data_IF_034946398263
#
_entry.id   IF_034946398263
#
_cell.length_a   1.000
_cell.length_b   1.000
_cell.length_c   1.000
_cell.angle_alpha   90.00
_cell.angle_beta   90.00
_cell.angle_gamma   90.00
#
_symmetry.space_group_name_H-M   'P 1'
#
loop_
_entity.id
_entity.type
_entity.pdbx_description
1 polymer ?
#
# COMPACT_ATOMS: atom_id res chain seq x y z
N UNK A 1 -2.30 -4.88 -12.33
CA UNK A 1 -1.78 -5.55 -11.41
C UNK A 1 -2.46 -4.75 -10.19
N UNK A 2 -2.62 -5.03 -9.20
CA UNK A 2 -3.32 -4.67 -7.53
C UNK A 2 -2.59 -4.63 -6.41
N UNK A 3 -2.06 -3.52 -5.83
CA UNK A 3 -1.02 -3.65 -4.41
C UNK A 3 -1.37 -3.08 -3.72
N UNK A 4 -1.92 -3.54 -2.61
CA UNK A 4 -2.62 -2.74 -0.86
C UNK A 4 -2.67 -3.85 0.14
N UNK A 5 -3.29 -3.43 0.89
CA UNK A 5 -3.28 -4.21 2.63
C UNK A 5 -4.37 -4.72 2.24
N UNK A 6 -5.00 -5.23 3.54
CA UNK A 6 -6.04 -6.16 3.64
C UNK A 6 -7.30 -5.98 3.48
N UNK A 7 -7.72 -4.75 2.86
CA UNK A 7 -8.59 -4.30 1.96
C UNK A 7 -8.81 -4.73 0.72
N UNK A 8 -8.05 -4.39 0.19
CA UNK A 8 -7.54 -4.37 -1.26
C UNK A 8 -7.28 -6.33 -1.40
N UNK A 9 -7.19 -7.12 -0.51
CA UNK A 9 -7.11 -8.59 -0.55
C UNK A 9 -8.35 -9.00 -0.63
N UNK A 10 -9.08 -8.39 -0.18
CA UNK A 10 -10.82 -8.87 -0.20
C UNK A 10 -10.82 -9.75 1.30
N UNK A 11 -10.00 -9.49 2.47
CA UNK A 11 -9.84 -10.04 3.84
C UNK A 11 -11.47 -10.08 4.37
N UNK A 12 -12.09 -11.64 4.18
CA UNK A 12 -13.23 -11.82 4.77
C UNK A 12 -14.63 -11.40 3.82
N UNK A 13 -13.99 -11.61 2.33
CA UNK A 13 -15.26 -11.84 1.29
C UNK A 13 -14.95 -12.61 0.32
N UNK A 14 -15.67 -13.18 -0.01
CA UNK A 14 -15.18 -14.45 -1.12
C UNK A 14 -15.14 -13.73 -2.48
N UNK A 15 -13.85 -14.49 -3.03
CA UNK A 15 -13.22 -14.43 -3.65
C UNK A 15 -14.21 -13.45 -4.97
N UNK A 16 -15.07 -14.07 -5.82
CA UNK A 16 -16.30 -13.16 -6.75
C UNK A 16 -16.29 -11.91 -6.12
N UNK A 17 -16.75 -11.82 -5.18
CA UNK A 17 -17.40 -10.31 -4.65
C UNK A 17 -16.09 -9.12 -4.37
N UNK A 18 -15.08 -9.64 -4.28
CA UNK A 18 -13.67 -8.69 -3.50
C UNK A 18 -13.89 -7.38 -5.00
N UNK A 19 -13.62 -6.13 -4.30
CA UNK A 19 -13.95 -5.22 -5.45
C UNK A 19 -13.05 -5.00 -6.68
N UNK A 20 -11.56 -6.15 -6.65
CA UNK A 20 -11.26 -6.12 -8.10
C UNK A 20 -11.83 -7.04 -8.84
N UNK A 21 -12.49 -8.16 -8.75
CA UNK A 21 -13.53 -9.11 -9.47
C UNK A 21 -14.68 -8.12 -9.43
N UNK A 22 -15.61 -7.50 -9.07
CA UNK A 22 -16.45 -6.54 -9.68
C UNK A 22 -15.79 -5.70 -10.48
N UNK A 23 -14.57 -4.88 -10.42
CA UNK A 23 -14.12 -3.49 -11.38
C UNK A 23 -13.93 -4.76 -12.66
N UNK A 24 -13.09 -5.87 -12.50
CA UNK A 24 -12.46 -6.83 -13.70
C UNK A 24 -14.66 -7.01 -14.33
N UNK A 25 -14.75 -7.18 -13.85
CA UNK A 25 -16.32 -7.93 -14.14
C UNK A 25 -16.76 -6.79 -15.26
N UNK A 26 -17.00 -5.38 -14.62
CA UNK A 26 -17.46 -4.35 -14.97
C UNK A 26 -17.01 -3.72 -16.44
N UNK A 27 -15.19 -3.99 -16.14
CA UNK A 27 -14.78 -3.15 -17.22
C UNK A 27 -14.76 -3.99 -18.14
N UNK A 28 -14.74 -5.40 -18.59
CA UNK A 28 -15.17 -6.62 -19.43
C UNK A 28 -16.35 -6.41 -20.09
N UNK A 29 -17.37 -5.79 -19.13
CA UNK A 29 -18.83 -5.92 -19.57
C UNK A 29 -19.27 -4.67 -20.42
N UNK A 30 -18.69 -3.41 -19.59
CA UNK A 30 -19.14 -2.39 -19.76
C UNK A 30 -18.30 -1.40 -20.92
N UNK A 31 -17.17 -1.83 -20.65
CA UNK A 31 -16.12 -1.11 -20.99
C UNK A 31 -15.03 -2.21 -22.21
N UNK A 32 -15.68 -2.66 -23.36
CA UNK A 32 -14.62 -3.28 -24.51
C UNK A 32 -13.64 -2.68 -24.87
N UNK A 33 -12.72 -2.79 -25.11
CA UNK A 33 -11.67 -1.86 -25.82
C UNK A 33 -11.19 -2.79 -26.60
N UNK A 34 -11.19 -2.34 -28.17
CA UNK A 34 -11.13 -3.05 -29.49
C UNK A 34 -9.28 -3.58 -29.48
N UNK A 35 -8.25 -2.64 -28.59
CA UNK A 35 -6.98 -2.83 -28.24
C UNK A 35 -6.45 -3.96 -27.36
N UNK A 36 -7.64 -4.17 -26.48
CA UNK A 36 -7.62 -5.70 -25.40
C UNK A 36 -8.55 -6.30 -25.64
N UNK A 37 -8.21 -7.79 -25.26
CA UNK A 37 -9.40 -8.51 -25.47
C UNK A 37 -9.90 -9.00 -24.17
N UNK A 38 -9.29 -8.56 -23.54
CA UNK A 38 -9.87 -8.56 -21.18
C UNK A 38 -8.98 -7.66 -20.44
N UNK A 39 -9.59 -7.07 -19.68
CA UNK A 39 -9.03 -6.97 -18.50
C UNK A 39 -9.05 -7.81 -17.58
N UNK A 40 -7.59 -7.87 -16.76
CA UNK A 40 -7.15 -9.08 -15.83
C UNK A 40 -6.65 -8.30 -14.29
N UNK A 41 -6.81 -8.13 -13.54
CA UNK A 41 -6.39 -7.87 -12.21
C UNK A 41 -6.03 -8.82 -11.94
N UNK A 42 -4.64 -8.96 -11.58
CA UNK A 42 -3.72 -9.91 -10.64
C UNK A 42 -3.89 -9.09 -9.28
N UNK A 43 -4.38 -9.64 -8.43
CA UNK A 43 -4.46 -9.24 -7.14
C UNK A 43 -3.14 -9.66 -6.23
N UNK A 44 -2.54 -8.66 -6.12
CA UNK A 44 -0.99 -9.02 -5.02
C UNK A 44 -0.94 -8.29 -4.21
N UNK A 45 -1.98 -8.11 -3.44
CA UNK A 45 -2.17 -7.49 -1.66
C UNK A 45 -2.00 -8.21 -0.97
N UNK A 46 -1.39 -7.67 0.30
CA UNK A 46 -1.06 -8.07 1.25
C UNK A 46 -1.24 -7.65 2.57
N UNK A 47 -2.22 -8.68 3.33
CA UNK A 47 -2.68 -7.70 5.03
C UNK A 47 -1.49 -7.01 5.64
N UNK A 48 -1.60 -6.12 6.24
CA UNK A 48 -0.56 -5.79 7.31
C UNK A 48 0.80 -4.99 6.37
N UNK A 49 0.63 -5.16 5.47
CA UNK A 49 2.24 -4.47 4.65
C UNK A 49 2.19 -2.96 4.14
N UNK A 50 2.93 -2.28 4.63
CA UNK A 50 3.46 -1.17 4.32
C UNK A 50 3.74 -1.14 3.09
N UNK A 51 4.03 0.69 2.93
CA UNK A 51 4.42 0.78 1.61
C UNK A 51 5.86 0.21 1.00
N UNK A 52 6.85 0.17 1.67
CA UNK A 52 7.98 -0.37 1.08
C UNK A 52 7.57 -1.89 0.73
N UNK A 53 7.23 -2.73 1.82
CA UNK A 53 7.19 -3.69 1.59
C UNK A 53 6.05 -4.11 0.04
N UNK A 54 5.12 -3.22 -0.08
CA UNK A 54 4.08 -3.30 -0.97
C UNK A 54 5.72 -3.37 -2.68
N UNK A 55 6.49 -2.31 -2.48
CA UNK A 55 7.24 -2.00 -3.70
C UNK A 55 8.42 -2.80 -3.87
N UNK A 56 8.71 -3.45 -2.47
CA UNK A 56 8.81 -4.86 -2.76
C UNK A 56 8.99 -5.98 -3.39
N UNK A 57 8.21 -5.94 -2.59
CA UNK A 57 6.69 -7.09 -3.49
C UNK A 57 6.75 -6.98 -5.34
N UNK A 58 6.44 -5.32 -5.65
CA UNK A 58 6.49 -5.28 -7.45
C UNK A 58 7.80 -5.78 -7.57
N UNK A 59 8.48 -5.00 -7.14
CA UNK A 59 10.47 -5.19 -7.76
C UNK A 59 10.92 -6.86 -7.66
N UNK A 60 10.46 -7.23 -6.81
CA UNK A 60 10.91 -8.86 -6.65
C UNK A 60 10.20 -9.72 -7.27
N UNK A 61 8.64 -9.72 -7.31
CA UNK A 61 7.95 -10.42 -8.15
C UNK A 61 6.86 -9.87 -9.14
N UNK A 62 6.19 -8.71 -8.87
CA UNK A 62 5.48 -8.03 -9.29
C UNK A 62 5.64 -8.25 -11.21
N UNK A 63 7.01 -7.52 -11.49
CA UNK A 63 7.14 -7.05 -12.56
C UNK A 63 7.78 -8.43 -13.52
N UNK A 64 7.77 -9.51 -12.96
CA UNK A 64 7.92 -10.79 -13.83
C UNK A 64 6.19 -11.04 -14.60
N UNK A 65 5.25 -10.59 -14.40
CA UNK A 65 4.34 -10.89 -14.69
C UNK A 65 3.60 -9.88 -15.90
N UNK A 66 4.90 -8.85 -16.07
CA UNK A 66 4.52 -7.91 -17.58
C UNK A 66 3.27 -7.24 -17.28
N UNK A 67 3.09 -6.77 -15.74
CA UNK A 67 1.72 -5.65 -16.28
C UNK A 67 1.32 -5.17 -17.00
N UNK A 68 0.48 -4.59 -17.94
CA UNK A 68 0.43 -3.27 -18.78
C UNK A 68 0.17 -1.77 -17.42
N UNK A 69 -0.59 -2.35 -16.15
CA UNK A 69 -0.72 -1.30 -15.39
C UNK A 69 -0.59 -1.92 -14.01
N UNK A 70 -0.09 -0.92 -13.16
CA UNK A 70 0.05 -1.39 -11.49
C UNK A 70 -0.42 -0.12 -10.66
N UNK A 71 -1.71 -0.84 -10.09
CA UNK A 71 -2.55 -0.05 -9.30
C UNK A 71 -2.08 0.22 -7.41
N UNK A 72 -1.48 0.61 -7.20
CA UNK A 72 -0.47 0.93 -5.61
C UNK A 72 -1.77 2.05 -5.05
N UNK A 73 -2.46 1.40 -4.20
CA UNK A 73 -3.81 1.48 -3.60
C UNK A 73 -2.93 1.90 -1.85
N UNK A 74 -2.92 3.12 -1.27
CA UNK A 74 -2.76 3.35 -0.08
C UNK A 74 -3.47 4.07 0.64
N UNK A 75 -3.76 4.06 1.76
CA UNK A 75 -4.83 4.52 2.92
C UNK A 75 -4.04 5.49 3.50
N UNK A 76 -4.74 6.41 4.66
CA UNK A 76 -4.01 7.00 5.49
C UNK A 76 -3.43 6.52 6.59
N UNK A 77 -4.06 5.55 7.19
CA UNK A 77 -3.46 4.60 8.01
C UNK A 77 -1.88 3.86 8.00
N UNK A 78 -1.88 3.53 6.29
CA UNK A 78 -0.43 3.04 5.84
C UNK A 78 1.00 3.67 6.55
N UNK A 79 0.85 4.81 6.89
CA UNK A 79 2.05 5.67 7.42
C UNK A 79 2.56 4.69 9.13
N UNK A 80 1.84 4.55 9.49
CA UNK A 80 1.58 3.35 10.89
C UNK A 80 2.37 2.06 10.52
N UNK A 81 1.84 1.49 9.02
CA UNK A 81 2.57 0.74 9.16
C UNK A 81 4.06 1.19 8.25
N UNK A 82 4.42 1.95 7.51
CA UNK A 82 5.67 1.82 7.49
C UNK A 82 6.88 2.45 8.35
N UNK A 83 5.72 2.67 10.07
CA UNK A 83 6.99 3.44 11.19
C UNK A 83 7.31 1.76 11.37
N UNK A 84 6.08 1.49 11.22
CA UNK A 84 5.97 -0.14 12.53
C UNK A 84 7.14 -1.27 12.20
N UNK A 85 7.04 -1.23 10.71
CA UNK A 85 7.94 -2.19 9.74
C UNK A 85 9.41 -1.49 9.86
N UNK A 86 9.64 -0.61 9.56
CA UNK A 86 11.03 0.17 9.54
C UNK A 86 11.44 -0.12 10.73
N UNK A 87 10.84 0.58 12.08
CA UNK A 87 11.29 0.82 13.35
C UNK A 87 11.87 -0.65 13.74
N UNK A 88 10.83 -2.28 13.46
CA UNK A 88 11.47 -3.42 13.83
C UNK A 88 12.26 -3.70 13.05
N UNK A 89 12.73 -3.54 11.45
CA UNK A 89 13.75 -3.99 10.69
C UNK A 89 14.92 -3.48 11.50
N UNK A 90 15.01 -2.11 11.54
CA UNK A 90 16.26 -1.47 12.25
C UNK A 90 16.77 -1.72 13.00
N UNK A 91 15.83 -2.12 13.95
CA UNK A 91 15.93 -2.77 15.41
C UNK A 91 16.52 -4.01 15.67
N UNK A 92 15.99 -4.72 14.58
CA UNK A 92 17.10 -6.47 14.44
C UNK A 92 17.91 -5.87 13.63
N UNK A 93 18.45 -5.32 13.23
CA UNK A 93 19.46 -4.73 12.43
C UNK A 93 19.22 -5.42 10.85
N UNK A 94 18.06 -5.73 10.25
CA UNK A 94 17.98 -6.38 8.78
C UNK A 94 18.36 -5.24 8.05
N UNK A 95 19.61 -5.42 7.50
CA UNK A 95 19.92 -4.97 5.87
C UNK A 95 19.09 -4.14 4.96
N UNK A 96 18.78 -2.85 4.67
CA UNK A 96 18.09 -2.80 3.56
C UNK A 96 18.69 -3.10 2.22
N UNK A 97 17.91 -3.61 1.20
CA UNK A 97 18.27 -3.99 0.04
C UNK A 97 18.85 -2.35 -0.53
N UNK A 98 20.08 -2.76 -1.41
CA UNK A 98 20.99 -1.63 -2.04
C UNK A 98 20.17 -0.37 -2.52
N UNK A 99 19.07 -0.64 -3.06
CA UNK A 99 18.29 0.60 -3.95
C UNK A 99 17.88 1.35 -2.95
N UNK A 100 17.41 0.55 -1.04
CA UNK A 100 16.51 1.37 -0.46
C UNK A 100 17.58 1.91 0.91
N UNK A 101 18.83 1.86 0.63
CA UNK A 101 19.91 2.28 1.59
C UNK A 101 20.15 3.34 1.76
N UNK A 102 20.18 4.28 0.79
CA UNK A 102 20.59 5.50 0.75
C UNK A 102 19.74 6.77 1.55
N UNK A 103 18.49 6.01 1.02
CA UNK A 103 17.17 6.90 1.87
C UNK A 103 17.23 6.61 3.76
N UNK A 104 17.17 5.09 3.52
CA UNK A 104 17.11 4.65 4.73
C UNK A 104 17.99 5.31 6.01
N UNK A 105 19.36 5.22 5.07
CA UNK A 105 20.82 5.69 5.64
C UNK A 105 20.76 7.42 6.33
N UNK A 106 20.07 7.94 5.14
CA UNK A 106 19.82 9.52 5.44
C UNK A 106 18.88 9.99 6.14
N UNK A 107 17.80 9.13 6.71
CA UNK A 107 16.57 9.28 7.08
C UNK A 107 17.16 8.97 8.58
N UNK A 108 18.11 7.72 8.76
CA UNK A 108 18.37 7.34 9.93
C UNK A 108 19.42 8.07 10.64
N UNK A 109 20.41 8.71 9.86
CA UNK A 109 21.10 9.80 10.74
C UNK A 109 20.88 10.96 10.81
N UNK A 110 19.40 11.46 10.27
CA UNK A 110 19.35 12.89 10.33
C UNK A 110 18.40 12.62 11.78
N UNK A 111 17.46 11.56 11.99
CA UNK A 111 16.83 11.04 13.08
C UNK A 111 17.74 10.84 14.27
N UNK A 112 18.83 10.64 14.17
CA UNK A 112 19.77 10.18 15.47
C UNK A 112 19.36 8.97 16.12
N UNK A 113 19.11 8.08 14.77
CA UNK A 113 18.51 6.56 15.22
C UNK A 113 19.72 5.39 14.93
N UNK A 114 19.66 4.80 15.93
CA UNK A 114 20.50 3.78 15.91
C UNK A 114 19.91 2.42 16.86
N UNK A 115 20.58 1.58 16.33
CA UNK A 115 20.16 0.28 16.80
C UNK A 115 19.47 -0.85 17.72
N UNK A 116 20.33 0.49 19.05
CA UNK A 116 20.17 0.04 20.45
C UNK A 116 18.69 0.62 21.12
N UNK A 117 18.57 1.44 20.33
CA UNK A 117 16.74 2.55 20.79
C UNK A 117 16.03 1.19 21.01
N UNK A 118 14.81 1.49 21.59
CA UNK A 118 13.62 0.70 21.29
C UNK A 118 12.86 0.98 20.26
N UNK A 119 12.20 -0.05 19.81
CA UNK A 119 11.55 0.34 18.79
C UNK A 119 10.21 1.53 18.39
N UNK A 120 9.74 1.70 19.50
CA UNK A 120 8.99 2.92 19.55
C UNK A 120 9.53 4.05 19.90
N UNK A 121 10.62 4.55 20.44
CA UNK A 121 11.49 5.83 19.97
C UNK A 121 11.63 5.72 18.52
N UNK A 122 12.22 4.44 18.12
CA UNK A 122 12.74 4.47 16.13
C UNK A 122 11.34 4.62 15.59
N UNK A 123 10.22 4.38 16.04
CA UNK A 123 8.87 4.91 15.32
C UNK A 123 8.77 6.31 15.50
N UNK A 124 8.28 7.15 16.44
CA UNK A 124 8.66 7.94 16.85
C UNK A 124 9.34 9.20 15.85
N UNK A 125 10.53 8.94 16.08
CA UNK A 125 12.21 9.58 15.31
C UNK A 125 11.86 9.16 13.69
N UNK A 126 11.17 8.55 13.72
CA UNK A 126 10.75 8.12 11.82
C UNK A 126 9.60 9.07 11.56
N UNK A 127 8.50 10.02 12.20
CA UNK A 127 7.55 10.20 12.50
C UNK A 127 7.53 11.61 11.45
N UNK A 128 8.80 12.66 12.00
CA UNK A 128 8.59 13.54 10.90
C UNK A 128 9.35 13.60 9.44
N UNK A 129 9.80 12.69 9.33
CA UNK A 129 10.65 11.85 7.57
C UNK A 129 9.47 11.29 7.27
N UNK A 130 8.26 10.86 7.04
CA UNK A 130 7.12 10.17 6.67
C UNK A 130 6.25 10.44 5.38
N UNK A 131 6.81 12.14 5.23
CA UNK A 131 6.49 12.24 3.72
C UNK A 131 7.68 12.60 2.66
N UNK A 132 8.80 12.54 3.53
CA UNK A 132 10.28 12.17 2.43
C UNK A 132 10.33 10.67 2.21
N UNK A 133 9.93 9.83 3.40
CA UNK A 133 10.26 8.47 2.97
C UNK A 133 8.70 8.14 1.90
N UNK A 134 7.59 8.80 1.48
CA UNK A 134 6.44 8.47 1.35
C UNK A 134 6.43 8.80 -0.02
N UNK A 135 7.48 10.53 -0.66
CA UNK A 135 7.49 10.73 -1.67
C UNK A 135 8.78 10.09 -2.50
N UNK A 136 9.85 9.59 -1.55
CA UNK A 136 10.91 8.85 -2.65
C UNK A 136 10.04 7.39 -2.80
N UNK A 137 9.15 7.16 -2.14
CA UNK A 137 8.70 5.99 -2.41
C UNK A 137 7.65 5.90 -4.01
N UNK A 138 6.77 7.43 -4.01
CA UNK A 138 6.45 6.80 -5.10
C UNK A 138 6.98 7.73 -6.16
N UNK A 139 8.08 8.07 -5.89
CA UNK A 139 9.07 8.63 -7.04
C UNK A 139 10.00 7.02 -7.58
N UNK A 140 9.94 6.54 -7.16
CA UNK A 140 10.85 4.96 -6.97
C UNK A 140 10.16 3.89 -8.02
N UNK A 141 8.54 4.30 -7.37
CA UNK A 141 7.32 3.69 -7.67
C UNK A 141 6.89 3.87 -9.59
N UNK A 142 7.26 5.29 -9.70
CA UNK A 142 6.60 5.96 -10.54
C UNK A 142 7.82 5.59 -11.69
N UNK A 143 9.36 5.76 -11.48
CA UNK A 143 10.33 5.32 -12.39
C UNK A 143 10.34 3.85 -12.54
N UNK A 144 10.43 2.60 -11.86
CA UNK A 144 10.09 1.56 -11.82
C UNK A 144 9.31 1.10 -12.93
N UNK A 145 8.09 1.48 -13.23
CA UNK A 145 7.25 1.51 -13.96
C UNK A 145 7.15 2.14 -15.32
N UNK A 146 7.45 3.35 -15.02
CA UNK A 146 8.27 4.28 -16.50
C UNK A 146 9.22 3.34 -17.59
N UNK A 147 10.14 3.19 -16.49
CA UNK A 147 10.88 2.49 -17.44
C UNK A 147 11.07 1.17 -17.96
N UNK A 148 9.87 0.48 -17.25
CA UNK A 148 9.31 -0.77 -17.93
C UNK A 148 8.08 -0.65 -18.74
N UNK A 149 7.56 0.76 -19.56
CA UNK A 149 6.91 0.81 -20.28
C UNK A 149 5.34 0.18 -19.75
N UNK A 150 5.66 0.45 -18.15
CA UNK A 150 3.71 0.33 -17.46
C UNK A 150 3.24 1.54 -17.06
N UNK A 151 1.91 1.55 -17.12
CA UNK A 151 1.27 2.29 -16.56
C UNK A 151 0.95 2.61 -15.43
N UNK A 152 1.82 3.72 -14.37
CA UNK A 152 1.54 3.94 -12.85
C UNK A 152 0.38 4.66 -12.47
N UNK A 153 -0.34 3.64 -11.41
CA UNK A 153 -1.51 4.62 -11.28
C UNK A 153 -1.61 4.51 -9.21
N UNK A 154 -2.47 5.65 -8.95
CA UNK A 154 -1.98 5.24 -7.18
C UNK A 154 -3.46 5.79 -6.78
N UNK A 155 -4.34 4.96 -6.03
CA UNK A 155 -5.66 5.12 -5.76
C UNK A 155 -5.06 5.59 -4.46
N UNK A 156 -5.65 6.63 -3.61
CA UNK A 156 -5.86 6.74 -2.48
C UNK A 156 -6.96 6.81 -1.61
N UNK A 157 -7.23 5.80 -0.54
CA UNK A 157 -8.35 5.54 0.20
C UNK A 157 -8.55 6.80 1.57
N UNK A 158 -8.94 8.10 1.38
CA UNK A 158 -9.01 8.36 2.96
C UNK A 158 -9.73 7.95 3.88
N UNK A 159 -9.13 8.15 5.22
CA UNK A 159 -9.88 7.58 6.62
C UNK A 159 -11.18 7.89 6.38
N UNK A 160 -11.64 6.99 6.59
CA UNK A 160 -13.24 7.46 6.52
C UNK A 160 -13.81 8.57 7.57
N UNK A 161 -13.94 9.27 6.82
CA UNK A 161 -14.87 10.24 8.17
C UNK A 161 -15.82 9.73 8.66
N UNK A 162 -15.73 10.12 10.25
CA UNK A 162 -16.64 9.41 11.06
C UNK A 162 -18.13 9.66 10.63
N UNK A 163 -18.95 8.34 10.31
CA UNK A 163 -19.99 8.32 9.89
C UNK A 163 -20.90 9.41 11.01
N UNK A 164 -21.07 10.36 11.22
CA UNK A 164 -22.34 10.74 12.46
C UNK A 164 -23.60 10.15 12.11
N UNK A 165 -24.22 8.91 11.53
CA UNK A 165 -25.25 8.09 11.33
C UNK A 165 -25.80 8.17 12.78
N UNK A 166 -26.65 8.87 12.84
CA UNK A 166 -27.99 8.87 14.39
C UNK A 166 -28.09 7.84 14.62
N UNK A 167 -27.70 7.57 15.95
CA UNK A 167 -28.60 6.28 17.00
C UNK A 167 -30.10 6.95 17.12
N UNK A 168 -30.69 7.40 15.63
CA UNK A 168 -32.11 7.29 16.22
C UNK A 168 -32.99 6.05 16.94
N UNK A 169 -32.50 5.79 17.96
CA UNK A 169 -33.50 4.50 18.71
C UNK A 169 -34.93 4.98 18.70
N UNK A 170 -35.38 4.29 16.94
CA UNK A 170 -37.11 4.10 17.82
C UNK A 170 -37.59 3.31 18.81
N UNK A 171 -38.87 4.39 18.90
CA UNK A 171 -39.00 4.16 20.68
C UNK A 171 -39.55 2.69 20.89
N UNK A 172 -39.64 2.17 21.84
CA UNK A 172 -39.40 0.92 22.39
C UNK A 172 -40.85 0.28 22.15
N UNK A 173 -41.17 -0.94 21.56
CA UNK A 173 -42.31 -1.52 21.72
C UNK A 173 -42.35 -2.07 22.85
N UNK A 174 -43.23 -1.86 23.96
CA UNK A 174 -43.57 -2.49 24.75
C UNK A 174 -45.09 -3.57 24.43
N UNK A 175 -44.25 -4.88 24.85
CA UNK A 175 -45.11 -5.78 25.50
C UNK A 175 -45.26 -6.56 26.93
#
# INVERSE_FOLDING_TARGET
>A
MLLGASHDQGSGVKVDETYENVVEDRLNHELPDSHYSRYEILNMSVGQYGLFQRLLRLEEQGFQFKPDAVILSISAVDKQFLFRHLGRALSLGIEPPPDYRQILERVTHSAGIHGKMPVVMIERRLQPYGDELYEWAFHRFAQQCKQRGIHPLVIYRPEPLDFQGRDEAGPSCGT
#
